data_IF_117230649635
#
_entry.id   IF_117230649635
#
_cell.length_a   1.000
_cell.length_b   1.000
_cell.length_c   1.000
_cell.angle_alpha   90.00
_cell.angle_beta   90.00
_cell.angle_gamma   90.00
#
_symmetry.space_group_name_H-M   'P 1'
#
loop_
_entity.id
_entity.type
_entity.pdbx_description
1 polymer ?
#
# COMPACT_ATOMS: atom_id res chain seq x y z
N UNK A 1 -8.86 2.96 -18.11
CA UNK A 1 -8.08 4.43 -17.80
C UNK A 1 -9.42 4.88 -17.07
N UNK A 2 -10.49 4.73 -16.95
CA UNK A 2 -11.90 5.87 -16.65
C UNK A 2 -12.11 5.15 -15.03
N UNK A 3 -11.41 4.67 -14.37
CA UNK A 3 -11.89 4.46 -13.08
C UNK A 3 -10.56 4.61 -12.13
N UNK A 4 -9.40 4.11 -12.93
CA UNK A 4 -8.28 4.13 -12.28
C UNK A 4 -7.44 5.73 -12.35
N UNK A 5 -6.89 6.10 -13.63
CA UNK A 5 -6.71 7.03 -13.92
C UNK A 5 -7.55 8.22 -14.24
N UNK A 6 -8.73 8.56 -14.58
CA UNK A 6 -9.71 9.68 -15.48
C UNK A 6 -10.92 9.68 -14.27
N UNK A 7 -10.97 8.37 -13.25
CA UNK A 7 -11.82 8.59 -12.46
C UNK A 7 -12.19 9.30 -10.89
N UNK A 8 -13.17 9.23 -10.05
CA UNK A 8 -13.28 9.38 -9.02
C UNK A 8 -12.07 9.45 -8.44
N UNK A 9 -11.74 8.70 -7.88
CA UNK A 9 -10.16 8.30 -6.83
C UNK A 9 -9.13 8.58 -7.05
N UNK A 10 -8.69 8.91 -8.68
CA UNK A 10 -7.62 9.96 -8.82
C UNK A 10 -7.94 11.56 -8.94
N UNK A 11 -9.40 11.88 -8.95
CA UNK A 11 -9.81 13.48 -8.49
C UNK A 11 -9.80 13.22 -6.92
N UNK A 12 -10.07 12.87 -6.10
CA UNK A 12 -10.22 13.17 -4.50
C UNK A 12 -8.96 12.45 -4.21
N UNK A 13 -8.15 11.62 -4.79
CA UNK A 13 -6.73 12.04 -4.04
C UNK A 13 -6.01 13.46 -4.99
N UNK A 14 -6.40 13.80 -6.03
CA UNK A 14 -5.96 15.32 -6.85
C UNK A 14 -6.31 16.38 -5.26
N UNK A 15 -7.95 16.07 -4.97
CA UNK A 15 -8.39 16.76 -4.21
C UNK A 15 -7.27 16.94 -2.67
N UNK A 16 -7.20 15.75 -2.04
CA UNK A 16 -6.37 15.29 -0.47
C UNK A 16 -4.83 16.37 -0.92
N UNK A 17 -4.16 16.01 -2.35
CA UNK A 17 -2.97 15.93 -2.44
C UNK A 17 -2.77 17.57 -3.11
N UNK A 18 -4.32 18.54 -3.12
CA UNK A 18 -4.12 20.00 -3.75
C UNK A 18 -3.69 20.04 -4.84
N UNK A 19 -3.60 19.00 -6.02
CA UNK A 19 -2.75 19.30 -7.42
C UNK A 19 -3.22 17.89 -8.36
N UNK A 20 -2.55 18.29 -9.46
CA UNK A 20 -2.77 17.27 -10.38
C UNK A 20 -1.93 15.72 -10.03
N UNK A 21 -2.39 14.33 -10.04
CA UNK A 21 -2.07 13.11 -9.73
C UNK A 21 -1.69 12.38 -10.39
N UNK A 22 -0.55 12.02 -10.76
CA UNK A 22 -0.36 10.56 -11.28
C UNK A 22 -0.60 9.18 -10.68
N UNK A 23 -0.88 7.84 -11.50
CA UNK A 23 -0.86 6.64 -10.62
C UNK A 23 0.81 6.25 -10.93
N UNK A 24 1.36 5.99 -9.60
CA UNK A 24 2.33 5.66 -9.20
C UNK A 24 2.40 4.25 -9.68
N UNK A 25 1.60 3.57 -8.75
CA UNK A 25 1.48 1.96 -8.28
C UNK A 25 -0.23 1.73 -8.21
N UNK A 26 0.02 0.07 -8.94
CA UNK A 26 -1.47 -0.68 -8.28
C UNK A 26 -0.90 -2.03 -7.93
N UNK A 27 -1.92 -2.57 -7.34
CA UNK A 27 -2.11 -3.86 -6.90
C UNK A 27 -3.48 -4.20 -6.37
N UNK A 28 -3.40 -5.80 -6.35
CA UNK A 28 -4.79 -6.33 -5.58
C UNK A 28 -4.13 -7.17 -4.87
N UNK A 29 -5.12 -7.05 -3.38
CA UNK A 29 -3.98 -8.39 -2.35
C UNK A 29 -5.36 -9.25 -2.19
N UNK A 30 -4.97 -10.55 -2.94
CA UNK A 30 -5.96 -11.75 -2.25
C UNK A 30 -5.59 -11.95 -1.14
N UNK A 31 -6.25 -11.97 0.01
CA UNK A 31 -6.12 -12.69 2.02
C UNK A 31 -7.19 -13.88 1.39
N UNK A 32 -6.10 -14.76 1.06
CA UNK A 32 -6.49 -16.17 1.31
C UNK A 32 -6.92 -16.93 2.57
N UNK A 33 -8.42 -17.97 2.93
CA UNK A 33 -8.18 -18.57 4.63
C UNK A 33 -7.02 -19.16 5.46
N UNK A 34 -6.61 -18.36 6.38
CA UNK A 34 -5.89 -18.61 6.82
C UNK A 34 -4.35 -18.31 6.55
N UNK A 35 -4.15 -17.02 5.66
CA UNK A 35 -3.10 -16.48 5.51
C UNK A 35 -2.81 -15.51 5.99
N UNK A 36 -1.33 -15.48 6.66
CA UNK A 36 -1.15 -14.40 7.56
C UNK A 36 -1.02 -12.68 7.27
N UNK A 37 -1.02 -12.02 8.17
CA UNK A 37 -1.12 -10.84 8.25
C UNK A 37 0.16 -10.36 7.75
N UNK A 38 0.03 -8.46 7.67
CA UNK A 38 1.08 -7.81 6.92
C UNK A 38 1.94 -7.00 8.67
N UNK A 39 2.98 -7.14 8.81
CA UNK A 39 3.52 -6.65 9.64
C UNK A 39 3.03 -5.08 9.84
N UNK A 40 3.07 -4.07 10.74
CA UNK A 40 3.17 -2.70 10.48
C UNK A 40 4.65 -2.37 9.66
N UNK A 41 4.55 -1.36 8.90
CA UNK A 41 4.86 -0.13 8.19
C UNK A 41 4.48 0.67 7.51
N UNK A 42 5.01 1.83 6.75
CA UNK A 42 4.92 2.91 6.31
C UNK A 42 4.93 2.62 4.91
N UNK A 43 4.68 2.96 3.83
CA UNK A 43 4.91 2.96 1.95
C UNK A 43 5.96 3.07 2.22
N UNK A 44 6.52 4.56 2.38
CA UNK A 44 7.39 4.64 2.39
C UNK A 44 9.07 4.32 2.70
N UNK A 45 8.60 3.63 3.32
CA UNK A 45 10.66 2.76 3.95
C UNK A 45 10.40 1.62 3.54
N UNK A 46 10.35 1.46 2.07
CA UNK A 46 10.44 0.68 0.98
C UNK A 46 10.83 1.48 -0.22
N UNK A 47 11.88 3.06 0.15
CA UNK A 47 12.72 3.62 -0.29
C UNK A 47 12.08 4.33 -1.47
N UNK A 48 10.64 4.79 -1.12
CA UNK A 48 10.45 5.40 -2.23
C UNK A 48 10.02 6.70 -2.60
N UNK A 49 10.88 7.03 -1.33
CA UNK A 49 11.36 8.86 -1.68
C UNK A 49 11.91 8.51 -2.64
N UNK A 50 12.67 8.34 -3.47
CA UNK A 50 13.73 8.18 -4.48
C UNK A 50 12.91 8.68 -5.69
N UNK A 51 11.72 8.67 -5.89
CA UNK A 51 10.65 8.74 -6.62
C UNK A 51 9.78 10.04 -6.36
N UNK A 52 9.12 9.94 -5.65
CA UNK A 52 8.57 11.39 -4.89
C UNK A 52 9.02 11.50 -3.51
N UNK A 53 8.09 12.56 -2.99
CA UNK A 53 8.49 12.77 -1.90
C UNK A 53 7.35 12.37 -0.70
N UNK A 54 5.75 12.14 -1.84
CA UNK A 54 4.88 11.85 -1.19
C UNK A 54 3.61 11.71 -1.37
N UNK A 55 3.48 10.03 -1.17
CA UNK A 55 2.11 9.41 -2.45
C UNK A 55 0.97 9.03 -1.42
N UNK A 56 -0.30 8.95 -2.17
CA UNK A 56 -1.59 8.88 -0.83
C UNK A 56 -2.43 7.10 -2.11
N UNK A 57 -2.36 6.26 -1.36
CA UNK A 57 -2.82 4.92 -1.20
C UNK A 57 -4.25 5.57 -1.48
N UNK A 58 -4.64 4.97 -2.77
CA UNK A 58 -6.41 5.27 -2.32
C UNK A 58 -7.19 3.25 -1.97
N UNK A 59 -7.60 2.73 -0.96
CA UNK A 59 -7.89 1.63 -0.91
C UNK A 59 -8.89 1.35 -1.38
N UNK A 60 -9.44 0.41 -2.10
CA UNK A 60 -10.84 0.23 -2.43
C UNK A 60 -11.02 -1.38 -1.95
N UNK A 61 -11.99 -1.37 -0.95
CA UNK A 61 -12.52 -2.69 -0.35
C UNK A 61 -13.66 -3.44 -1.65
N UNK A 62 -13.09 -5.04 -1.92
CA UNK A 62 -14.13 -5.57 -3.03
C UNK A 62 -15.15 -6.52 -2.27
N UNK A 63 -14.61 -7.25 -1.56
CA UNK A 63 -14.94 -8.05 -0.22
C UNK A 63 -14.88 -7.22 1.25
N UNK A 64 -16.34 -7.75 1.98
CA UNK A 64 -16.16 -6.98 3.33
C UNK A 64 -14.91 -7.18 4.24
N UNK A 65 -14.04 -6.67 4.70
CA UNK A 65 -13.17 -6.18 5.50
C UNK A 65 -13.59 -6.19 7.08
N UNK A 66 -13.50 -7.34 7.52
CA UNK A 66 -13.63 -7.48 9.17
C UNK A 66 -12.69 -7.51 10.22
N UNK A 67 -12.56 -7.44 11.29
CA UNK A 67 -11.55 -7.65 12.13
C UNK A 67 -10.95 -9.28 11.87
N UNK A 68 -12.12 -10.11 12.06
CA UNK A 68 -12.15 -11.32 11.84
C UNK A 68 -11.24 -11.96 10.90
N UNK A 69 -11.50 -11.28 9.38
CA UNK A 69 -10.48 -11.57 8.63
C UNK A 69 -9.51 -10.92 7.69
N UNK A 70 -8.77 -9.82 8.78
CA UNK A 70 -7.68 -9.48 8.99
C UNK A 70 -7.99 -7.89 8.24
N UNK A 71 -8.97 -6.99 8.57
CA UNK A 71 -8.47 -5.66 7.80
C UNK A 71 -7.30 -4.51 8.02
N UNK A 72 -7.54 -3.55 7.32
CA UNK A 72 -6.56 -2.69 7.44
C UNK A 72 -6.63 -1.94 8.96
N UNK A 73 -5.39 -2.32 9.49
CA UNK A 73 -4.73 -1.69 11.06
C UNK A 73 -4.11 -0.40 10.43
N UNK A 74 -4.68 0.82 11.27
CA UNK A 74 -3.62 2.21 11.51
C UNK A 74 -3.51 2.92 12.74
N UNK A 75 -2.31 3.48 12.62
CA UNK A 75 -2.20 4.14 13.65
C UNK A 75 -2.52 5.78 13.00
N UNK A 76 -3.74 6.25 13.94
CA UNK A 76 -4.23 7.40 13.30
C UNK A 76 -3.02 8.86 13.70
N UNK A 77 -3.04 9.88 12.94
CA UNK A 77 -1.99 10.73 13.48
C UNK A 77 -0.60 10.69 13.01
N UNK A 78 0.04 9.67 13.19
CA UNK A 78 1.55 9.01 13.02
C UNK A 78 2.03 9.88 11.60
N UNK A 79 1.71 9.52 10.47
CA UNK A 79 1.68 10.20 9.07
C UNK A 79 2.53 11.53 9.11
N UNK A 80 1.76 12.46 10.15
CA UNK A 80 2.84 13.41 9.95
C UNK A 80 3.95 13.46 10.96
N UNK A 81 4.76 12.31 11.43
CA UNK A 81 5.93 12.54 12.17
C UNK A 81 7.20 11.99 11.10
N UNK A 82 6.45 11.69 9.53
CA UNK A 82 7.49 11.55 8.46
C UNK A 82 7.94 9.68 8.60
N UNK A 83 9.05 9.69 8.45
CA UNK A 83 9.36 8.22 8.82
C UNK A 83 9.88 7.88 9.95
N UNK A 84 8.93 7.17 10.44
CA UNK A 84 9.16 6.57 12.10
C UNK A 84 10.32 5.35 12.16
N UNK A 85 10.39 4.70 11.45
CA UNK A 85 11.43 3.80 11.52
C UNK A 85 12.84 4.36 10.33
N UNK A 86 13.01 3.28 9.90
CA UNK A 86 14.53 3.27 8.73
C UNK A 86 13.90 2.55 7.32
N UNK A 87 14.43 3.12 6.16
CA UNK A 87 14.24 2.57 4.93
C UNK A 87 14.72 1.06 5.57
N UNK A 88 14.39 0.00 4.20
CA UNK A 88 14.42 -1.18 4.46
C UNK A 88 14.50 -1.88 5.50
N UNK A 89 13.94 -1.47 6.49
CA UNK A 89 13.95 -1.84 7.89
C UNK A 89 12.28 -2.09 8.75
N UNK A 90 12.19 -3.62 9.14
CA UNK A 90 10.74 -3.51 9.65
C UNK A 90 10.36 -2.59 10.91
N UNK A 91 9.50 -2.07 10.43
CA UNK A 91 9.01 -0.94 11.92
C UNK A 91 8.98 -1.59 12.82
N UNK A 92 9.39 -0.84 14.13
CA UNK A 92 9.62 -1.40 15.39
C UNK A 92 7.66 -1.18 15.73
N UNK A 93 7.19 -1.96 16.32
CA UNK A 93 5.61 -2.01 16.79
C UNK A 93 6.09 -1.65 18.34
N UNK A 94 6.38 -1.42 18.95
CA UNK A 94 6.41 -0.95 20.11
C UNK A 94 5.62 0.44 20.23
N UNK A 95 4.98 0.54 21.14
CA UNK A 95 4.17 1.34 21.15
C UNK A 95 2.67 2.08 19.87
N UNK A 96 2.99 1.32 18.90
CA UNK A 96 1.61 1.63 17.95
C UNK A 96 0.81 1.17 18.53
N UNK A 97 0.24 2.31 18.62
CA UNK A 97 -1.74 2.07 18.93
C UNK A 97 -2.30 1.90 17.80
N UNK A 98 -2.16 0.94 17.07
CA UNK A 98 -3.05 0.24 15.65
C UNK A 98 -4.46 0.05 16.03
N UNK A 99 -5.61 0.58 14.99
CA UNK A 99 -6.64 0.02 15.02
C UNK A 99 -7.16 0.28 13.72
N UNK A 100 -8.24 -0.89 14.09
CA UNK A 100 -9.20 -1.68 13.10
C UNK A 100 -9.83 -0.91 12.20
N UNK A 101 -9.68 -0.83 11.31
CA UNK A 101 -10.68 0.07 10.06
C UNK A 101 -11.77 -0.76 9.28
N UNK A 102 -12.92 -0.96 9.79
CA UNK A 102 -13.12 -2.57 9.16
C UNK A 102 -13.80 -1.43 8.02
N UNK A 103 -14.39 -2.46 6.61
CA UNK A 103 -15.29 -1.53 5.57
C UNK A 103 -15.63 -2.86 4.67
N UNK A 104 -17.05 -2.01 4.25
CA UNK A 104 -17.95 -2.79 3.73
C UNK A 104 -17.65 -2.99 2.10
N UNK A 105 -17.66 -3.44 0.85
CA UNK A 105 -17.40 -3.49 -0.61
C UNK A 105 -17.69 -2.19 -0.97
N UNK A 106 -17.20 -1.59 -1.92
CA UNK A 106 -17.13 -0.01 -2.47
C UNK A 106 -16.69 0.99 -1.91
N UNK A 107 -16.11 0.74 -0.16
CA UNK A 107 -15.81 1.69 0.79
C UNK A 107 -14.27 1.99 0.44
N UNK A 108 -13.84 3.25 0.36
CA UNK A 108 -12.70 3.59 -0.22
C UNK A 108 -11.55 4.36 1.36
N UNK A 109 -10.80 4.17 1.89
CA UNK A 109 -10.00 4.32 2.40
C UNK A 109 -8.68 5.41 1.98
N UNK A 110 -8.49 6.26 2.16
CA UNK A 110 -7.02 7.07 1.56
C UNK A 110 -6.22 7.12 2.82
N UNK A 111 -5.03 7.06 2.54
CA UNK A 111 -3.65 7.14 3.33
C UNK A 111 -2.74 7.49 2.57
N UNK A 112 -1.59 8.05 3.31
CA UNK A 112 -0.44 8.68 2.68
C UNK A 112 0.42 7.59 2.97
N UNK A 113 1.66 7.83 2.09
CA UNK A 113 2.91 6.71 2.22
C UNK A 113 3.39 6.54 3.36
N UNK A 114 3.04 7.81 4.66
CA UNK A 114 3.82 7.91 5.62
C UNK A 114 2.53 7.51 6.59
N UNK A 115 1.45 6.88 6.74
CA UNK A 115 0.88 6.41 7.64
C UNK A 115 1.26 5.18 8.15
N UNK A 116 1.64 4.58 9.10
CA UNK A 116 1.86 3.27 10.14
C UNK A 116 0.50 2.50 9.97
N UNK A 117 0.62 1.21 8.99
CA UNK A 117 -0.66 0.20 8.98
C UNK A 117 -0.28 -1.02 8.78
N UNK A 118 -0.68 -1.61 9.21
CA UNK A 118 -1.05 -3.58 9.15
C UNK A 118 -2.19 -4.20 9.38
N UNK A 119 -1.89 -5.63 8.84
CA UNK A 119 -3.66 -6.41 9.08
C UNK A 119 -3.21 -7.23 10.12
N UNK A 120 -4.08 -8.00 10.75
CA UNK A 120 -4.09 -9.23 11.41
C UNK A 120 -4.28 -10.52 10.31
N UNK A 121 -4.28 -11.41 10.56
CA UNK A 121 -4.17 -13.12 9.84
C UNK A 121 -5.80 -13.43 9.32
N UNK A 122 -5.68 -13.90 8.22
CA UNK A 122 -7.64 -13.74 7.70
C UNK A 122 -7.73 -15.06 8.84
N UNK A 123 -8.51 -15.57 9.53
CA UNK A 123 -9.23 -16.35 10.70
C UNK A 123 -10.33 -16.46 10.08
N UNK A 124 -10.97 -16.38 8.43
CA UNK A 124 -12.50 -16.58 8.23
C UNK A 124 -12.01 -17.88 7.37
N UNK A 125 -12.89 -18.37 7.06
CA UNK A 125 -13.10 -19.11 5.21
C UNK A 125 -13.73 -18.81 4.14
N UNK A 126 -13.20 -17.61 4.33
CA UNK A 126 -13.96 -16.21 3.17
C UNK A 126 -12.60 -15.74 2.94
N UNK A 127 -12.14 -15.78 1.56
CA UNK A 127 -11.13 -14.36 0.79
C UNK A 127 -11.50 -13.24 1.31
N UNK A 128 -10.67 -11.98 1.27
CA UNK A 128 -10.78 -10.79 1.47
C UNK A 128 -9.83 -10.12 -0.09
N UNK A 129 -10.62 -9.46 -1.16
CA UNK A 129 -9.87 -8.53 -2.12
C UNK A 129 -9.90 -7.57 -1.74
N UNK A 130 -8.92 -6.48 -1.65
CA UNK A 130 -8.20 -5.24 -1.78
C UNK A 130 -7.58 -4.80 -3.03
N UNK A 131 -8.66 -3.70 -3.66
CA UNK A 131 -7.37 -3.39 -4.38
C UNK A 131 -7.05 -1.70 -3.78
N UNK A 132 -5.55 -1.88 -4.32
CA UNK A 132 -4.85 -0.65 -3.49
C UNK A 132 -4.50 0.16 -4.88
N UNK A 133 -4.83 1.48 -4.90
CA UNK A 133 -4.04 2.42 -6.39
C UNK A 133 -3.23 3.71 -5.14
N UNK A 134 -1.94 4.11 -5.59
CA UNK A 134 -1.38 4.35 -5.14
C UNK A 134 -0.76 5.81 -6.44
N UNK A 135 -1.25 6.52 -5.86
CA UNK A 135 -0.78 8.03 -6.63
C UNK A 135 0.58 9.03 -6.23
N UNK A 136 1.16 9.69 -6.72
CA UNK A 136 1.75 11.17 -6.64
C UNK A 136 1.83 12.14 -7.20
N UNK A 137 1.94 13.73 -6.48
CA UNK A 137 1.40 14.68 -7.62
C UNK A 137 2.22 14.28 -9.04
N UNK A 138 1.66 14.79 -10.04
CA UNK A 138 2.65 14.91 -11.47
C UNK A 138 3.55 15.95 -11.45
N UNK A 139 3.46 17.06 -10.31
CA UNK A 139 4.98 18.06 -9.98
C UNK A 139 6.10 17.31 -9.68
N UNK A 140 5.65 16.10 -9.21
CA UNK A 140 6.92 15.24 -8.62
C UNK A 140 7.41 14.71 -9.65
N UNK A 141 6.41 14.36 -10.70
CA UNK A 141 7.14 13.08 -11.99
C UNK A 141 6.26 11.90 -12.39
N UNK A 142 6.28 11.06 -13.51
CA UNK A 142 5.76 9.96 -13.83
C UNK A 142 6.54 9.14 -13.65
N UNK A 143 6.42 8.33 -12.87
CA UNK A 143 7.59 7.55 -12.02
C UNK A 143 7.17 5.89 -12.66
N UNK A 144 5.81 5.55 -12.92
CA UNK A 144 5.43 4.05 -12.90
C UNK A 144 5.91 3.22 -13.45
N UNK A 145 6.71 3.37 -14.99
CA UNK A 145 7.44 2.98 -15.64
C UNK A 145 8.65 2.28 -15.26
N UNK A 146 9.62 3.39 -14.44
CA UNK A 146 10.91 3.13 -13.78
C UNK A 146 10.06 1.92 -12.78
N UNK A 147 9.47 2.37 -11.76
CA UNK A 147 9.19 1.73 -10.39
C UNK A 147 9.11 0.38 -11.24
N UNK A 148 8.42 -0.17 -12.10
CA UNK A 148 7.75 -1.69 -12.23
C UNK A 148 9.15 -1.84 -12.89
N UNK A 149 9.85 -1.29 -13.88
CA UNK A 149 11.01 -1.77 -14.18
C UNK A 149 12.61 -2.62 -13.51
N UNK A 150 12.45 -1.21 -12.58
CA UNK A 150 13.32 -1.33 -11.38
C UNK A 150 13.23 -2.92 -10.47
N UNK A 151 11.61 -2.64 -9.68
CA UNK A 151 10.76 -3.86 -9.12
C UNK A 151 11.30 -5.35 -10.10
N UNK A 152 10.69 -5.13 -10.97
CA UNK A 152 11.10 -6.58 -11.60
C UNK A 152 12.44 -6.98 -11.87
N UNK A 153 13.39 -5.71 -12.41
CA UNK A 153 14.77 -6.37 -12.12
C UNK A 153 15.07 -6.47 -10.91
N UNK A 154 14.94 -6.39 -9.88
CA UNK A 154 14.56 -6.47 -8.39
C UNK A 154 14.24 -7.75 -7.85
N UNK A 155 13.15 -8.05 -7.88
CA UNK A 155 12.43 -8.55 -7.99
C UNK A 155 11.74 -9.79 -8.59
N UNK A 156 11.82 -10.12 -9.58
CA UNK A 156 11.72 -10.83 -11.08
C UNK A 156 10.10 -12.21 -10.35
N UNK A 157 9.36 -12.22 -11.35
CA UNK A 157 8.47 -13.28 -11.02
C UNK A 157 9.32 -14.61 -11.42
N UNK A 158 8.50 -15.42 -10.77
CA UNK A 158 9.20 -16.87 -10.36
C UNK A 158 9.59 -17.43 -11.68
N UNK A 159 8.79 -17.17 -12.81
CA UNK A 159 9.35 -17.90 -14.05
C UNK A 159 10.68 -17.41 -14.80
N UNK A 160 11.06 -16.31 -14.25
CA UNK A 160 12.14 -15.32 -14.93
C UNK A 160 12.78 -15.19 -13.72
N UNK A 161 13.46 -16.02 -12.64
CA UNK A 161 14.23 -16.11 -11.88
C UNK A 161 15.32 -16.61 -12.26
N UNK A 162 16.71 -16.51 -11.69
CA UNK A 162 18.15 -16.38 -11.82
C UNK A 162 17.99 -17.44 -10.28
N UNK A 163 18.19 -18.96 -10.87
CA UNK A 163 18.33 -20.06 -10.01
C UNK A 163 19.39 -19.84 -9.48
N UNK A 164 20.56 -18.94 -9.22
CA UNK A 164 21.80 -18.93 -9.00
C UNK A 164 21.70 -17.71 -7.87
N UNK A 165 20.30 -16.78 -7.89
CA UNK A 165 20.27 -15.15 -7.64
C UNK A 165 19.49 -15.44 -6.37
N UNK A 166 19.52 -15.26 -5.05
CA UNK A 166 19.02 -14.95 -3.95
C UNK A 166 18.21 -13.84 -3.91
N UNK A 167 16.56 -13.87 -4.34
CA UNK A 167 15.86 -12.74 -4.24
C UNK A 167 15.27 -12.61 -2.61
N UNK A 168 15.24 -11.41 -2.34
CA UNK A 168 14.87 -11.26 -0.56
C UNK A 168 13.83 -10.27 -1.11
N UNK A 169 12.57 -10.25 -0.51
CA UNK A 169 11.88 -9.60 -0.53
C UNK A 169 11.90 -8.76 1.05
N UNK A 170 12.54 -7.38 0.54
CA UNK A 170 12.70 -6.24 1.79
C UNK A 170 11.51 -5.35 1.66
N UNK A 171 10.95 -5.26 3.12
CA UNK A 171 9.82 -3.97 3.46
C UNK A 171 8.69 -4.06 2.31
#
# INVERSE_FOLDING_TARGET
DRVVREGALSRWTAALMGGPVVLFKDKIDFKMPGAPGFKAHQDQQAGWGRYAPLFVTALVTIDPATVANGCLEMVPGRHREGLIGEEWNPLDETGLALQPVPTDPGDVIFFDSFAPHASKPNFTDAKRRILYLTYNLASAGDHRAQYYAEKHAAFPPDIERDASTRYVFRV
#
